data_IF_940034965936
#
_entry.id   IF_940034965936
#
_cell.length_a   1.000
_cell.length_b   1.000
_cell.length_c   1.000
_cell.angle_alpha   90.00
_cell.angle_beta   90.00
_cell.angle_gamma   90.00
#
_symmetry.space_group_name_H-M   'P 1'
#
loop_
_entity.id
_entity.type
_entity.pdbx_description
1 polymer ?
#
# COMPACT_ATOMS: atom_id res chain seq x y z
N UNK A 1 -7.67 8.21 4.56
CA UNK A 1 -7.19 8.89 3.62
C UNK A 1 -6.21 8.67 2.52
N UNK A 2 -5.77 9.43 1.57
CA UNK A 2 -4.91 9.04 -0.08
C UNK A 2 -3.57 10.38 0.81
N UNK A 3 -2.42 9.67 -0.05
CA UNK A 3 -1.39 10.70 0.10
C UNK A 3 -1.56 11.77 -1.28
N UNK A 4 -1.65 12.59 -1.14
CA UNK A 4 -2.11 13.49 -1.89
C UNK A 4 -1.40 13.60 -2.91
N UNK A 5 -0.30 13.90 -3.23
CA UNK A 5 0.71 14.08 -4.63
C UNK A 5 1.95 12.96 -4.20
N UNK A 6 2.02 12.42 -5.81
CA UNK A 6 3.54 11.65 -5.51
C UNK A 6 4.77 12.66 -5.84
N UNK A 7 4.97 13.18 -4.63
CA UNK A 7 5.56 14.59 -4.64
C UNK A 7 6.40 14.22 -2.94
N UNK A 8 7.52 15.04 -2.77
CA UNK A 8 8.12 15.41 -1.41
C UNK A 8 6.43 16.66 -0.78
N UNK A 9 6.23 17.88 -1.02
CA UNK A 9 4.89 18.76 -0.58
C UNK A 9 3.76 17.41 -0.23
N UNK A 10 3.37 16.69 -1.00
CA UNK A 10 2.42 15.71 -0.87
C UNK A 10 2.76 14.94 0.25
N UNK A 11 3.61 13.80 0.08
CA UNK A 11 3.83 13.32 1.28
C UNK A 11 3.72 14.23 2.89
N UNK A 12 4.46 14.97 3.27
CA UNK A 12 4.49 15.80 4.19
C UNK A 12 3.63 16.36 4.45
N UNK A 13 2.57 16.55 3.62
CA UNK A 13 0.79 17.60 4.19
C UNK A 13 0.46 16.10 5.18
N UNK A 14 0.49 14.86 3.72
CA UNK A 14 -0.21 13.77 4.35
C UNK A 14 0.19 13.71 6.04
N UNK A 15 1.43 13.76 6.03
CA UNK A 15 2.00 13.22 7.12
C UNK A 15 1.67 13.91 8.41
N UNK A 16 1.44 15.65 7.91
CA UNK A 16 1.14 16.42 8.80
C UNK A 16 -0.57 16.37 9.47
N UNK A 17 -1.30 15.87 8.19
CA UNK A 17 -2.31 15.60 9.05
C UNK A 17 -2.94 14.02 9.49
N UNK A 18 -2.16 13.24 9.54
CA UNK A 18 -1.62 11.96 10.05
C UNK A 18 -1.46 12.32 11.50
N UNK A 19 -0.56 13.58 11.36
CA UNK A 19 0.03 13.56 12.83
C UNK A 19 -1.17 14.24 13.74
N UNK A 20 -1.76 15.54 13.06
CA UNK A 20 -2.53 16.40 13.99
C UNK A 20 -4.03 14.95 14.14
N UNK A 21 -4.27 14.35 13.01
CA UNK A 21 -5.18 13.38 13.61
C UNK A 21 -5.04 12.25 14.75
N UNK A 22 -3.58 11.95 14.76
CA UNK A 22 -3.28 10.85 15.80
C UNK A 22 -2.72 11.55 17.05
N UNK A 23 -3.25 12.85 16.89
CA UNK A 23 -2.89 14.15 18.78
C UNK A 23 -4.06 13.70 18.98
N UNK A 24 -5.13 13.69 18.30
CA UNK A 24 -6.59 13.54 18.95
C UNK A 24 -7.20 11.69 19.36
N UNK A 25 -6.11 11.35 19.15
CA UNK A 25 -6.41 9.73 19.08
C UNK A 25 -7.19 9.04 18.32
N UNK A 26 -7.47 9.57 17.03
CA UNK A 26 -8.00 9.17 15.76
C UNK A 26 -7.57 7.70 15.06
N UNK A 27 -7.90 6.94 14.56
CA UNK A 27 -7.33 6.18 14.02
C UNK A 27 -7.54 6.30 11.96
N UNK A 28 -6.34 6.14 11.82
CA UNK A 28 -6.30 6.21 10.62
C UNK A 28 -5.94 5.29 9.32
N UNK A 29 -6.63 5.27 8.16
CA UNK A 29 -6.50 4.38 7.18
C UNK A 29 -5.79 5.52 5.77
N UNK A 30 -4.39 5.00 5.42
CA UNK A 30 -3.96 5.32 4.38
C UNK A 30 -3.23 4.60 3.27
N UNK A 31 -3.58 4.60 2.06
CA UNK A 31 -3.61 4.32 1.21
C UNK A 31 -2.29 5.07 0.41
N UNK A 32 -1.39 4.02 0.07
CA UNK A 32 -0.05 4.24 -0.13
C UNK A 32 0.33 4.11 -2.15
N UNK A 33 -0.60 3.73 -2.77
CA UNK A 33 -0.52 2.94 -3.94
C UNK A 33 -0.33 4.10 -5.55
N UNK A 34 -0.09 5.51 -4.73
CA UNK A 34 -0.38 6.37 -5.73
C UNK A 34 1.45 6.93 -5.69
N UNK A 35 2.17 6.48 -4.65
CA UNK A 35 3.68 6.93 -4.35
C UNK A 35 4.27 5.93 -5.29
N UNK A 36 5.31 6.33 -6.17
CA UNK A 36 6.47 5.47 -7.10
C UNK A 36 7.29 4.46 -6.10
N UNK A 37 7.27 3.34 -6.77
CA UNK A 37 7.79 2.32 -6.22
C UNK A 37 9.43 2.68 -6.03
N UNK A 38 10.31 1.62 -5.01
CA UNK A 38 11.53 1.80 -5.10
C UNK A 38 12.04 1.53 -6.76
N UNK A 39 13.34 2.43 -7.22
CA UNK A 39 14.07 2.25 -8.48
C UNK A 39 12.78 2.86 -9.41
N UNK A 40 12.31 3.70 -9.24
CA UNK A 40 10.98 4.27 -10.52
C UNK A 40 12.39 5.77 -10.57
N UNK A 41 12.59 6.39 -11.99
CA UNK A 41 13.28 7.51 -12.07
C UNK A 41 12.49 8.76 -11.70
N UNK A 42 13.29 9.71 -10.89
CA UNK A 42 12.28 11.06 -10.20
C UNK A 42 13.33 11.71 -11.75
N UNK A 43 12.07 12.59 -12.46
CA UNK A 43 12.56 13.63 -13.94
C UNK A 43 13.15 14.50 -13.36
N UNK A 44 13.00 14.87 -12.01
CA UNK A 44 13.29 16.34 -11.57
C UNK A 44 14.49 16.59 -11.22
N UNK A 45 15.21 15.41 -10.84
CA UNK A 45 16.74 15.28 -9.85
C UNK A 45 17.61 14.23 -10.56
N UNK A 46 17.22 13.48 -11.78
CA UNK A 46 17.35 12.60 -12.32
C UNK A 46 17.89 11.36 -11.60
N UNK A 47 17.50 11.11 -10.65
CA UNK A 47 17.76 9.86 -9.64
C UNK A 47 17.25 9.27 -9.22
N UNK A 48 17.01 7.56 -8.55
CA UNK A 48 16.18 6.88 -8.44
C UNK A 48 15.11 7.08 -6.82
N UNK A 49 14.01 6.62 -7.05
CA UNK A 49 13.31 6.70 -5.81
C UNK A 49 13.62 5.85 -4.68
N UNK A 50 13.75 5.78 -3.82
CA UNK A 50 13.91 4.73 -2.81
C UNK A 50 12.65 4.29 -2.23
N UNK A 51 11.52 4.23 -2.85
CA UNK A 51 10.38 3.83 -2.22
C UNK A 51 9.17 3.79 -0.89
N UNK A 52 9.04 3.14 -1.20
CA UNK A 52 7.16 2.83 0.04
C UNK A 52 8.04 2.74 1.97
N UNK A 53 9.20 2.04 1.60
CA UNK A 53 9.77 1.50 2.75
C UNK A 53 10.49 2.40 3.66
N UNK A 54 11.11 3.63 3.21
CA UNK A 54 11.36 4.74 3.49
C UNK A 54 10.57 5.51 4.16
N UNK A 55 9.59 5.99 3.08
CA UNK A 55 8.19 7.04 3.15
C UNK A 55 7.73 5.98 4.41
N UNK A 56 7.04 5.13 4.77
CA UNK A 56 7.28 4.34 6.05
C UNK A 56 7.42 4.10 7.30
N UNK A 57 8.73 4.52 6.99
CA UNK A 57 9.74 4.94 8.45
C UNK A 57 9.64 5.98 8.99
N UNK A 58 9.29 7.19 7.74
CA UNK A 58 9.08 8.74 8.39
C UNK A 58 7.73 8.35 9.19
N UNK A 59 6.22 7.93 8.39
CA UNK A 59 5.22 7.71 9.11
C UNK A 59 5.23 6.84 10.50
N UNK A 60 6.17 5.64 10.50
CA UNK A 60 6.13 5.22 11.84
C UNK A 60 6.99 5.58 13.14
N UNK A 61 7.79 6.30 12.73
CA UNK A 61 8.67 7.63 13.35
C UNK A 61 7.57 8.51 14.12
N UNK A 62 6.77 8.90 13.21
CA UNK A 62 5.40 9.58 13.74
C UNK A 62 4.82 9.31 14.67
N UNK A 63 4.15 8.24 14.14
CA UNK A 63 3.17 7.20 15.08
C UNK A 63 3.50 7.38 16.53
N UNK A 64 4.53 7.01 16.99
CA UNK A 64 5.60 6.44 17.64
C UNK A 64 5.52 8.40 18.75
N UNK A 65 6.06 9.13 18.17
CA UNK A 65 6.43 10.53 18.68
C UNK A 65 5.13 11.01 18.89
N UNK A 66 3.81 11.25 18.59
CA UNK A 66 2.67 11.84 18.64
C UNK A 66 1.71 10.53 19.83
N UNK A 67 2.33 9.47 20.02
CA UNK A 67 1.87 8.71 20.79
C UNK A 67 2.39 9.49 22.34
N UNK A 68 1.43 10.08 22.84
CA UNK A 68 1.71 11.08 23.89
C UNK A 68 1.73 10.65 25.51
N UNK A 69 2.11 8.79 25.55
CA UNK A 69 1.91 8.35 26.57
C UNK A 69 0.85 8.52 27.56
N UNK A 70 0.22 9.58 27.97
CA UNK A 70 -1.25 9.02 28.62
C UNK A 70 -1.99 7.94 27.84
N UNK A 71 -3.58 8.04 28.96
CA UNK A 71 -4.00 7.07 29.42
C UNK A 71 -4.83 6.90 28.07
N UNK A 72 -4.59 7.78 27.14
CA UNK A 72 -5.29 7.85 25.79
C UNK A 72 -4.81 6.57 24.73
N UNK A 73 -5.95 6.38 24.05
CA UNK A 73 -6.01 5.00 22.94
C UNK A 73 -4.88 5.40 22.19
N UNK A 74 -3.24 4.75 22.00
CA UNK A 74 -2.22 5.30 21.13
C UNK A 74 -2.96 5.13 19.36
N UNK A 75 -2.82 6.28 18.96
CA UNK A 75 -2.96 6.60 17.70
C UNK A 75 -2.32 5.80 17.00
N UNK A 76 -3.01 5.34 16.21
CA UNK A 76 -2.91 3.85 14.73
C UNK A 76 -3.15 4.04 14.03
N UNK A 77 -1.81 3.82 12.59
CA UNK A 77 -1.65 4.59 11.20
C UNK A 77 -1.76 2.79 10.29
N UNK A 78 -2.39 2.54 9.92
CA UNK A 78 -3.18 1.64 8.78
C UNK A 78 -2.68 1.66 7.55
N UNK A 79 -1.81 0.72 7.02
CA UNK A 79 -0.96 0.93 5.33
C UNK A 79 -1.88 0.61 4.37
N UNK A 80 -2.58 0.85 3.34
CA UNK A 80 -3.54 -0.46 2.70
C UNK A 80 -2.59 0.00 1.35
N UNK A 81 -2.17 -1.15 0.67
CA UNK A 81 -1.46 -1.70 -0.37
C UNK A 81 -1.93 -2.50 -1.50
N UNK A 82 -2.11 -2.27 -2.67
CA UNK A 82 -2.53 -3.11 -3.34
C UNK A 82 -1.32 -4.22 -3.72
N UNK A 83 -1.62 -5.29 -3.88
CA UNK A 83 -0.45 -6.63 -4.81
C UNK A 83 0.23 -6.01 -6.12
N UNK A 84 -0.23 -5.54 -7.09
CA UNK A 84 0.36 -5.03 -8.16
C UNK A 84 1.43 -3.93 -7.72
N UNK A 85 1.19 -2.95 -6.68
CA UNK A 85 2.47 -2.56 -6.42
C UNK A 85 4.05 -2.75 -6.01
N UNK A 86 5.13 -1.77 -6.84
CA UNK A 86 6.12 -2.48 -7.10
C UNK A 86 6.87 -2.78 -5.57
N UNK A 87 6.79 -2.30 -4.40
CA UNK A 87 7.36 -2.43 -3.45
C UNK A 87 6.57 -3.61 -2.52
N UNK A 88 5.57 -4.19 -2.97
CA UNK A 88 4.93 -4.87 -2.13
C UNK A 88 5.87 -6.05 -1.50
N UNK A 89 6.39 -6.72 -1.86
CA UNK A 89 7.10 -7.50 -1.16
C UNK A 89 8.41 -7.28 -0.11
N UNK A 90 8.40 -5.46 -0.05
CA UNK A 90 9.30 -5.42 0.82
C UNK A 90 8.45 -4.49 2.13
N UNK A 91 7.05 -4.01 1.48
CA UNK A 91 6.23 -3.18 2.38
C UNK A 91 5.79 -5.09 3.24
N UNK A 92 5.23 -5.98 2.99
CA UNK A 92 4.90 -6.99 3.74
C UNK A 92 6.25 -7.68 4.61
N UNK A 93 7.68 -7.51 4.66
CA UNK A 93 8.71 -7.41 5.79
C UNK A 93 8.88 -6.70 6.25
N UNK A 94 8.10 -5.04 6.46
CA UNK A 94 8.72 -4.08 7.36
C UNK A 94 7.95 -4.27 9.04
N UNK A 95 6.88 -5.45 9.04
CA UNK A 95 6.57 -5.63 10.72
C UNK A 95 6.99 -7.02 11.15
N UNK A 96 8.27 -7.50 10.12
CA UNK A 96 9.01 -8.84 10.47
C UNK A 96 10.10 -8.17 12.06
N UNK A 97 9.61 -9.23 12.47
CA UNK A 97 10.81 -9.15 14.28
C UNK A 97 11.97 -8.94 13.68
N UNK A 98 12.70 -9.96 12.97
CA UNK A 98 14.44 -10.62 12.75
C UNK A 98 14.39 -9.14 11.72
N UNK A 99 15.51 -9.37 11.39
CA UNK A 99 16.15 -8.49 10.04
C UNK A 99 16.76 -6.54 10.38
N UNK A 100 17.47 -6.21 9.68
CA UNK A 100 17.58 -4.77 9.79
C UNK A 100 16.63 -3.79 10.25
N UNK A 101 16.93 -2.98 10.87
CA UNK A 101 15.90 -2.05 11.54
C UNK A 101 15.74 -1.09 10.47
N UNK A 102 16.26 -0.73 9.80
CA UNK A 102 16.23 0.47 8.62
C UNK A 102 15.51 0.16 7.60
N UNK A 103 14.89 -1.15 7.83
CA UNK A 103 14.03 -1.91 6.94
C UNK A 103 12.67 -2.00 7.50
N UNK A 104 12.32 -1.92 8.73
CA UNK A 104 11.52 -2.03 9.68
C UNK A 104 10.14 -1.04 10.16
N UNK A 105 9.01 -1.09 9.93
CA UNK A 105 8.24 -0.21 10.52
C UNK A 105 7.10 -0.77 11.49
N UNK A 106 7.48 -1.41 12.61
CA UNK A 106 6.44 -2.31 13.43
C UNK A 106 5.08 -1.21 13.96
N UNK A 107 5.43 -0.19 14.18
CA UNK A 107 4.44 0.73 15.07
C UNK A 107 3.05 1.20 13.66
N UNK A 108 3.70 0.28 12.44
CA UNK A 108 2.22 0.88 11.58
C UNK A 108 1.76 -0.83 11.54
N UNK A 109 0.21 -0.57 11.08
CA UNK A 109 -0.71 -1.89 10.60
C UNK A 109 -0.95 -1.85 9.03
N UNK A 110 -0.54 -2.96 8.65
CA UNK A 110 -0.71 -3.20 7.24
C UNK A 110 -1.99 -4.13 6.86
N UNK A 111 -2.46 -3.59 5.47
CA UNK A 111 -3.57 -4.11 4.85
C UNK A 111 -3.38 -4.06 3.58
N UNK A 112 -3.82 -5.46 2.76
CA UNK A 112 -3.90 -5.92 1.69
C UNK A 112 -5.44 -5.15 1.08
N UNK A 113 -5.61 -4.14 -0.18
CA UNK A 113 -6.17 -4.27 -0.92
C UNK A 113 -6.16 -4.89 -1.56
N UNK A 114 -6.94 -5.91 -2.16
CA UNK A 114 -7.16 -7.36 -2.99
C UNK A 114 -7.84 -7.12 -4.32
N UNK A 115 -7.59 -7.01 -5.43
CA UNK A 115 -8.37 -7.00 -6.43
C UNK A 115 -8.82 -8.51 -7.14
N UNK A 116 -9.95 -9.27 -7.52
CA UNK A 116 -10.05 -10.26 -7.66
C UNK A 116 -9.44 -11.03 -8.84
N UNK A 117 -8.91 -9.92 -9.69
CA UNK A 117 -7.76 -10.79 -10.45
C UNK A 117 -6.74 -11.04 -10.02
N UNK A 118 -6.25 -10.51 -8.97
CA UNK A 118 -5.01 -11.18 -8.07
C UNK A 118 -5.54 -12.72 -7.58
N UNK A 119 -6.76 -12.64 -6.93
CA UNK A 119 -6.93 -14.00 -6.40
C UNK A 119 -7.25 -14.92 -7.29
N UNK A 120 -8.01 -14.58 -8.96
CA UNK A 120 -7.47 -14.97 -10.15
C UNK A 120 -6.80 -15.66 -10.41
N UNK A 121 -5.43 -15.26 -10.59
CA UNK A 121 -4.07 -15.83 -10.92
C UNK A 121 -3.62 -16.99 -10.05
N UNK A 122 -3.93 -16.35 -8.25
CA UNK A 122 -3.25 -17.19 -7.69
C UNK A 122 -3.81 -18.73 -7.46
N UNK A 123 -5.00 -18.90 -8.16
CA UNK A 123 -6.08 -20.10 -8.34
C UNK A 123 -5.64 -20.67 -9.26
N UNK A 124 -5.38 -19.51 -10.91
CA UNK A 124 -4.74 -20.61 -11.91
C UNK A 124 -3.54 -20.72 -11.90
N UNK A 125 -2.91 -20.54 -11.14
CA UNK A 125 -0.83 -20.42 -11.08
C UNK A 125 -0.42 -19.60 -11.68
N UNK A 126 -1.01 -18.19 -12.42
CA UNK A 126 -0.86 -17.31 -13.87
C UNK A 126 0.39 -16.72 -13.05
N UNK A 127 0.92 -15.98 -13.70
CA UNK A 127 2.14 -14.94 -13.24
C UNK A 127 1.93 -13.76 -12.99
N UNK A 128 2.27 -13.23 -12.21
CA UNK A 128 1.79 -11.71 -11.38
C UNK A 128 2.64 -10.83 -12.01
N UNK A 129 2.22 -9.94 -12.32
CA UNK A 129 2.99 -8.31 -12.49
C UNK A 129 2.65 -6.98 -11.85
N UNK A 130 4.20 -6.76 -10.97
CA UNK A 130 4.41 -5.53 -10.72
C UNK A 130 4.53 -4.19 -11.21
N UNK A 131 3.94 -3.35 -10.78
CA UNK A 131 4.18 -1.71 -11.39
C UNK A 131 4.51 -0.83 -10.71
N UNK A 132 4.79 0.25 -10.58
CA UNK A 132 5.59 1.38 -10.14
C UNK A 132 4.18 2.50 -11.10
N UNK A 133 3.48 3.11 -9.68
CA UNK A 133 2.34 4.07 -10.40
C UNK A 133 3.39 5.05 -11.20
N UNK A 134 4.29 5.54 -10.86
CA UNK A 134 4.75 6.52 -11.99
C UNK A 134 4.94 5.92 -13.49
N UNK A 135 4.49 5.26 -13.53
CA UNK A 135 4.50 4.32 -15.40
C UNK A 135 3.29 3.75 -15.32
N UNK A 136 2.67 2.85 -14.48
CA UNK A 136 1.34 2.57 -14.37
C UNK A 136 0.18 3.18 -13.79
N UNK A 137 -0.02 4.72 -14.39
CA UNK A 137 -1.21 5.35 -13.61
C UNK A 137 -2.46 4.67 -13.64
N UNK A 138 -3.30 4.92 -12.74
CA UNK A 138 -4.49 4.92 -12.78
C UNK A 138 -5.23 3.22 -12.21
N UNK A 139 -4.30 2.63 -11.95
CA UNK A 139 -4.68 1.26 -11.40
C UNK A 139 -5.88 1.23 -9.98
N UNK A 140 -4.70 2.27 -9.42
CA UNK A 140 -5.86 2.55 -7.82
C UNK A 140 -7.07 2.91 -7.83
N UNK A 141 -7.29 4.07 -9.16
CA UNK A 141 -8.70 4.57 -9.36
C UNK A 141 -9.82 3.70 -9.98
N UNK A 142 -9.64 2.61 -10.75
CA UNK A 142 -10.02 2.20 -11.03
C UNK A 142 -10.47 0.42 -10.52
N UNK A 143 -11.07 -0.12 -10.25
CA UNK A 143 -11.99 -1.81 -10.11
C UNK A 143 -12.23 -2.54 -11.03
N UNK A 144 -12.40 -4.03 -10.31
CA UNK A 144 -13.05 -4.60 -11.47
C UNK A 144 -12.76 -4.67 -12.86
N UNK A 145 -13.57 -5.03 -13.72
CA UNK A 145 -13.32 -4.98 -15.13
C UNK A 145 -12.67 -4.25 -15.29
N UNK A 146 -12.70 -2.45 -15.63
CA UNK A 146 -12.14 -1.21 -15.71
C UNK A 146 -10.73 -1.82 -15.20
N UNK A 147 -9.93 -2.48 -14.13
CA UNK A 147 -9.20 -2.32 -12.94
C UNK A 147 -8.24 -3.52 -13.96
N UNK A 148 -9.05 -4.84 -14.98
CA UNK A 148 -8.59 -5.68 -15.20
C UNK A 148 -8.15 -5.21 -17.05
N UNK A 149 -8.48 -4.72 -17.48
CA UNK A 149 -8.04 -3.83 -18.34
C UNK A 149 -6.76 -3.40 -18.56
N UNK A 150 -6.88 -1.88 -17.94
CA UNK A 150 -5.92 -1.27 -17.66
C UNK A 150 -4.89 -2.16 -17.11
N UNK A 151 -4.74 -3.44 -16.25
CA UNK A 151 -3.53 -4.00 -15.66
C UNK A 151 -3.08 -4.88 -17.16
N UNK A 152 -4.06 -5.40 -17.54
CA UNK A 152 -3.67 -6.33 -19.04
C UNK A 152 -2.54 -5.42 -19.92
N UNK A 153 -3.56 -3.88 -20.10
CA UNK A 153 -2.76 -3.49 -20.95
C UNK A 153 -1.10 -2.61 -20.47
N UNK A 154 -1.05 -2.89 -19.21
CA UNK A 154 0.27 -2.44 -18.89
C UNK A 154 1.39 -3.90 -18.67
N UNK A 155 1.00 -4.38 -19.16
CA UNK A 155 1.29 -6.18 -19.18
C UNK A 155 2.03 -6.05 -20.42
N UNK A 156 0.57 -5.86 -21.85
CA UNK A 156 1.14 -5.66 -23.12
C UNK A 156 2.31 -4.41 -23.33
N UNK A 157 2.32 -3.49 -22.48
CA UNK A 157 2.94 -2.74 -22.53
C UNK A 157 4.89 -2.90 -22.47
N UNK A 158 5.18 -3.52 -21.71
CA UNK A 158 5.93 -4.18 -20.85
C UNK A 158 6.19 -3.27 -19.41
N UNK A 159 5.55 -2.65 -19.13
CA UNK A 159 5.69 -1.17 -17.90
C UNK A 159 5.81 -2.19 -16.59
N UNK A 160 5.91 -3.53 -16.78
CA UNK A 160 6.03 -4.39 -15.25
C UNK A 160 7.68 -4.03 -14.64
N UNK A 161 7.65 -4.03 -13.59
CA UNK A 161 8.93 -3.73 -12.91
C UNK A 161 9.39 -5.23 -12.30
N UNK A 162 8.50 -5.98 -12.39
CA UNK A 162 8.72 -7.65 -11.69
C UNK A 162 7.80 -8.20 -12.19
N UNK A 163 7.92 -9.75 -12.82
CA UNK A 163 6.98 -10.66 -12.65
C UNK A 163 7.93 -12.15 -12.37
N UNK A 164 6.52 -12.32 -11.80
CA UNK A 164 6.83 -14.02 -10.81
C UNK A 164 5.17 -14.58 -10.94
N UNK A 165 5.53 -15.91 -10.70
CA UNK A 165 3.98 -16.50 -10.17
C UNK A 165 2.95 -15.77 -9.27
N UNK A 166 1.94 -15.43 -8.92
CA UNK A 166 1.11 -15.15 -8.64
C UNK A 166 0.85 -16.11 -7.11
N UNK A 167 0.97 -17.29 -6.76
CA UNK A 167 1.40 -18.62 -5.81
C UNK A 167 2.65 -17.82 -4.86
N UNK A 168 3.83 -17.20 -5.54
CA UNK A 168 4.91 -16.93 -4.74
C UNK A 168 4.83 -15.73 -3.82
N UNK A 169 3.79 -14.59 -4.29
CA UNK A 169 3.12 -13.45 -3.57
C UNK A 169 2.26 -13.87 -2.30
N UNK A 170 1.67 -14.88 -2.74
CA UNK A 170 0.22 -15.57 -2.09
C UNK A 170 1.07 -15.92 -0.87
N UNK A 171 2.09 -17.13 -1.12
CA UNK A 171 2.94 -17.96 -0.18
C UNK A 171 3.64 -16.80 0.97
N UNK A 172 4.34 -15.52 0.06
CA UNK A 172 4.25 -14.62 1.22
C UNK A 172 3.72 -14.05 2.09
N UNK A 173 2.23 -13.73 1.69
CA UNK A 173 1.55 -12.57 2.08
C UNK A 173 1.30 -13.83 3.39
N UNK A 174 0.89 -14.99 3.26
CA UNK A 174 0.74 -16.10 4.34
C UNK A 174 1.55 -16.18 5.55
N UNK A 175 2.93 -16.35 4.69
CA UNK A 175 3.98 -16.12 5.52
C UNK A 175 4.54 -14.86 6.55
N UNK A 176 3.78 -14.25 5.93
CA UNK A 176 4.15 -13.08 6.99
C UNK A 176 2.85 -12.93 8.13
N UNK A 177 1.71 -13.04 7.42
CA UNK A 177 0.33 -13.70 8.23
C UNK A 177 1.11 -14.03 9.65
N UNK A 178 1.59 -16.03 9.10
CA UNK A 178 1.79 -16.25 10.23
C UNK A 178 2.73 -16.00 11.35
N UNK A 179 3.67 -15.02 11.17
CA UNK A 179 4.86 -14.80 11.89
C UNK A 179 4.41 -13.49 12.65
N UNK A 180 3.64 -12.36 11.82
CA UNK A 180 3.05 -10.93 12.42
C UNK A 180 1.97 -11.08 13.11
N UNK A 181 0.72 -11.91 12.66
CA UNK A 181 -0.44 -11.74 13.13
C UNK A 181 -1.21 -10.56 12.25
N UNK A 182 -1.08 -9.68 11.67
CA UNK A 182 -1.46 -8.53 11.45
C UNK A 182 -1.66 -8.13 9.92
N UNK A 183 -1.96 -8.76 9.05
CA UNK A 183 -1.96 -8.06 7.65
C UNK A 183 -3.60 -8.49 7.55
N UNK A 184 -4.63 -7.12 7.54
CA UNK A 184 -6.40 -7.06 7.42
C UNK A 184 -5.66 -7.57 5.67
N UNK A 185 -6.56 -8.33 5.01
CA UNK A 185 -6.96 -8.68 3.72
C UNK A 185 -8.47 -8.50 3.56
N UNK A 186 -8.48 -7.42 2.30
CA UNK A 186 -9.76 -6.56 1.73
C UNK A 186 -10.06 -6.89 0.78
N UNK A 187 -11.23 -7.00 -0.05
CA UNK A 187 -11.07 -7.13 -1.59
C UNK A 187 -11.90 -6.20 -2.12
N UNK A 188 -10.50 -5.25 -2.88
CA UNK A 188 -10.85 -4.28 -3.59
C UNK A 188 -12.43 -4.14 -4.22
N UNK A 189 -12.72 -4.87 -5.24
CA UNK A 189 -13.42 -4.89 -5.95
C UNK A 189 -15.19 -5.63 -5.34
N UNK A 190 -15.28 -6.58 -4.24
CA UNK A 190 -16.29 -6.61 -3.32
C UNK A 190 -16.45 -5.55 -2.22
N UNK A 191 -15.72 -4.56 -1.93
CA UNK A 191 -15.97 -3.32 -1.06
C UNK A 191 -16.91 -2.28 -2.10
N UNK A 192 -15.89 -2.65 -3.42
CA UNK A 192 -16.16 -1.11 -4.41
C UNK A 192 -17.85 -1.73 -5.18
N UNK A 193 -18.18 -2.53 -5.02
CA UNK A 193 -19.44 -3.09 -6.01
C UNK A 193 -20.66 -2.72 -4.90
N UNK A 194 -20.26 -2.76 -3.74
CA UNK A 194 -21.54 -3.13 -2.58
C UNK A 194 -21.90 -1.72 -1.70
N UNK A 195 -20.75 -0.79 -1.75
CA UNK A 195 -20.88 0.47 -1.33
C UNK A 195 -22.01 0.91 -2.13
N UNK A 196 -22.88 2.15 -1.50
CA UNK A 196 -23.78 2.81 -1.76
C UNK A 196 -23.23 4.50 -2.22
N UNK A 197 -21.74 4.32 -2.42
CA UNK A 197 -21.32 5.53 -2.32
C UNK A 197 -20.10 5.50 -3.71
N UNK A 198 -20.37 4.11 -4.94
CA UNK A 198 -19.99 4.02 -5.95
C UNK A 198 -20.18 5.16 -6.74
N UNK A 199 -21.38 6.37 -6.81
CA UNK A 199 -21.20 7.62 -7.34
C UNK A 199 -20.32 8.48 -6.81
N UNK A 200 -19.50 8.47 -6.32
CA UNK A 200 -18.00 9.59 -5.74
C UNK A 200 -16.90 8.96 -6.37
N UNK A 201 -16.89 7.37 -7.11
CA UNK A 201 -15.79 7.02 -7.65
C UNK A 201 -14.91 6.31 -6.67
N UNK A 202 -13.65 5.19 -7.27
CA UNK A 202 -13.14 4.67 -6.46
C UNK A 202 -12.48 4.58 -5.07
N UNK A 203 -13.68 3.67 -4.21
CA UNK A 203 -13.22 3.75 -2.90
C UNK A 203 -11.48 3.15 -3.07
N UNK A 204 -10.82 3.30 -2.14
CA UNK A 204 -9.15 3.11 -2.06
C UNK A 204 -8.68 2.11 -0.89
N UNK A 205 -9.11 2.67 0.04
CA UNK A 205 -8.77 2.26 1.77
C UNK A 205 -9.77 1.84 2.40
N UNK A 206 -9.58 1.10 3.58
CA UNK A 206 -10.65 1.27 4.88
C UNK A 206 -10.00 2.13 5.77
N UNK A 207 -10.87 1.95 7.04
CA UNK A 207 -10.12 2.61 7.93
C UNK A 207 -10.13 1.61 9.15
N UNK A 208 -8.80 1.80 9.99
CA UNK A 208 -8.34 1.40 11.08
C UNK A 208 -9.54 1.49 12.37
N UNK A 209 -10.12 -0.17 12.78
CA UNK A 209 -10.90 -0.21 13.80
C UNK A 209 -10.78 0.27 15.44
#
# INVERSE_FOLDING_TARGET
MEVEEDSIDGIYKTLHKAALISKDSGGIGIHVNNIRASGSLIRSSDVTSNGLVLMLRVFNSTARYVDQGGNKRPGAIAVYIEPWNGDIEAVLDLRKNHGPEELRARNLFYALWIPDLFMQRVKENKDWSLFSPSVALGLADVYGKEFEELYHKYEEQSLTTKKFKARKLWIKIFETQMETGIHFMLYKDACNRKLNQQNLGTIKSSKLL
#
